data_IF_160647752095
#
_entry.id   IF_160647752095
#
_cell.length_a   1.000
_cell.length_b   1.000
_cell.length_c   1.000
_cell.angle_alpha   90.00
_cell.angle_beta   90.00
_cell.angle_gamma   90.00
#
_symmetry.space_group_name_H-M   'P 1'
#
loop_
_entity.id
_entity.type
_entity.pdbx_description
1 polymer ?
#
# COMPACT_ATOMS: atom_id res chain seq x y z
N UNK A 1 10.70 -20.94 7.83
CA UNK A 1 11.14 -19.14 8.26
C UNK A 1 10.79 -18.86 9.70
N UNK A 2 9.62 -19.46 10.46
CA UNK A 2 10.13 -18.91 11.68
C UNK A 2 10.93 -19.51 12.15
N UNK A 3 11.80 -20.65 12.15
CA UNK A 3 12.82 -21.28 12.84
C UNK A 3 14.58 -20.22 12.39
N UNK A 4 14.42 -19.14 11.64
CA UNK A 4 15.21 -18.35 11.21
C UNK A 4 15.32 -17.16 12.42
N UNK A 5 14.05 -17.27 13.16
CA UNK A 5 13.60 -16.26 14.36
C UNK A 5 13.59 -14.77 13.82
N UNK A 6 13.23 -14.18 12.23
CA UNK A 6 12.90 -12.92 11.76
C UNK A 6 12.61 -11.90 12.76
N UNK A 7 13.08 -10.45 12.50
CA UNK A 7 12.38 -9.41 13.70
C UNK A 7 11.30 -8.99 12.78
N UNK A 8 11.29 -9.13 11.50
CA UNK A 8 10.31 -8.92 10.12
C UNK A 8 10.32 -9.78 9.36
N UNK A 9 9.16 -9.78 9.16
CA UNK A 9 8.83 -10.86 7.51
C UNK A 9 7.66 -10.10 6.62
N UNK A 10 7.92 -9.93 5.73
CA UNK A 10 7.37 -9.14 4.08
C UNK A 10 6.73 -10.52 3.20
N UNK A 11 5.34 -10.71 3.68
CA UNK A 11 4.41 -11.63 2.65
C UNK A 11 3.94 -11.36 1.76
N UNK A 12 4.33 -11.51 0.33
CA UNK A 12 3.40 -11.41 -1.04
C UNK A 12 3.47 -12.43 -1.63
N UNK A 13 1.68 -12.20 -1.96
CA UNK A 13 1.63 -12.97 -3.00
C UNK A 13 2.62 -12.76 -4.46
N UNK A 14 2.83 -13.65 -5.19
CA UNK A 14 3.64 -13.80 -6.24
C UNK A 14 2.61 -13.27 -7.12
N UNK A 15 3.32 -12.18 -7.87
CA UNK A 15 2.67 -11.09 -9.22
C UNK A 15 3.65 -12.17 -10.63
N UNK A 16 2.17 -12.60 -11.36
CA UNK A 16 2.70 -13.06 -12.38
C UNK A 16 2.17 -12.56 -13.47
N UNK A 17 2.87 -11.53 -14.56
CA UNK A 17 3.25 -11.09 -15.73
C UNK A 17 3.92 -10.98 -16.31
N UNK A 18 3.94 -12.54 -17.34
CA UNK A 18 4.78 -12.69 -18.30
C UNK A 18 4.80 -12.34 -19.43
N UNK A 19 4.15 -11.06 -19.74
CA UNK A 19 3.96 -9.88 -20.59
C UNK A 19 5.21 -9.12 -20.85
N UNK A 20 5.32 -8.58 -18.95
CA UNK A 20 6.46 -7.86 -18.63
C UNK A 20 7.51 -8.14 -18.84
N UNK A 21 7.24 -9.69 -17.52
CA UNK A 21 8.49 -10.04 -17.21
C UNK A 21 8.73 -11.30 -17.90
N UNK A 22 9.22 -11.24 -18.92
CA UNK A 22 9.62 -12.39 -20.01
C UNK A 22 10.10 -13.97 -19.96
N UNK A 23 10.85 -14.02 -18.59
CA UNK A 23 11.49 -15.03 -17.58
C UNK A 23 10.62 -15.25 -16.88
N UNK A 24 9.51 -14.70 -16.23
CA UNK A 24 8.21 -15.76 -16.09
C UNK A 24 7.51 -16.61 -16.42
N UNK A 25 7.40 -16.67 -18.51
CA UNK A 25 7.16 -17.47 -19.29
C UNK A 25 7.67 -18.74 -18.99
N UNK A 26 8.65 -19.23 -18.23
CA UNK A 26 9.58 -20.44 -17.47
C UNK A 26 8.59 -21.04 -16.54
N UNK A 27 7.84 -20.59 -15.95
CA UNK A 27 6.64 -21.27 -15.40
C UNK A 27 5.16 -21.67 -15.87
N UNK A 28 4.80 -22.85 -15.59
CA UNK A 28 3.79 -23.32 -16.92
C UNK A 28 2.20 -22.55 -15.75
N UNK A 29 1.62 -21.99 -16.05
CA UNK A 29 0.13 -21.56 -15.72
C UNK A 29 -0.62 -21.99 -15.13
N UNK A 30 -0.77 -23.54 -15.49
CA UNK A 30 -1.64 -24.64 -14.91
C UNK A 30 -0.65 -24.50 -13.35
N UNK A 31 0.32 -24.45 -13.29
CA UNK A 31 1.29 -24.88 -12.26
C UNK A 31 1.35 -23.68 -10.82
N UNK A 32 0.28 -22.65 -11.33
CA UNK A 32 0.27 -21.45 -10.20
C UNK A 32 -1.24 -22.01 -9.62
N UNK A 33 -1.36 -21.35 -8.40
CA UNK A 33 -2.48 -21.87 -7.53
C UNK A 33 -3.63 -20.50 -8.10
N UNK A 34 -4.55 -21.09 -8.03
CA UNK A 34 -6.13 -19.66 -8.39
C UNK A 34 -6.03 -19.07 -7.52
N UNK A 35 -7.25 -17.96 -7.62
CA UNK A 35 -7.25 -16.90 -6.44
C UNK A 35 -7.58 -18.16 -5.23
N UNK A 36 -8.52 -18.29 -4.93
CA UNK A 36 -8.80 -19.40 -3.53
C UNK A 36 -7.99 -19.62 -3.16
N UNK A 37 -7.05 -20.71 -3.62
CA UNK A 37 -5.85 -21.16 -2.96
C UNK A 37 -4.70 -20.50 -2.72
N UNK A 38 -4.40 -19.37 -3.77
CA UNK A 38 -3.55 -18.08 -3.20
C UNK A 38 -4.14 -17.83 -1.64
N UNK A 39 -5.83 -17.10 -1.44
CA UNK A 39 -6.27 -16.62 -0.67
C UNK A 39 -6.09 -17.78 0.89
N UNK A 40 -6.05 -18.66 0.60
CA UNK A 40 -5.55 -20.03 1.64
C UNK A 40 -4.58 -19.76 2.19
N UNK A 41 -3.39 -20.03 1.27
CA UNK A 41 -2.06 -19.77 1.49
C UNK A 41 -1.99 -18.92 2.14
N UNK A 42 -2.42 -17.79 1.91
CA UNK A 42 -1.79 -15.92 2.38
C UNK A 42 -2.43 -16.39 3.92
N UNK A 43 -3.92 -16.51 4.18
CA UNK A 43 -4.10 -16.59 5.49
C UNK A 43 -3.83 -17.82 6.21
N UNK A 44 -3.26 -18.71 5.80
CA UNK A 44 -2.85 -19.83 6.55
C UNK A 44 -1.02 -19.35 6.69
N UNK A 45 -0.48 -19.09 6.26
CA UNK A 45 1.21 -18.35 5.97
C UNK A 45 0.92 -17.14 7.65
N UNK A 46 -0.38 -16.07 7.61
CA UNK A 46 -0.21 -15.26 8.42
C UNK A 46 -0.32 -15.34 9.93
N UNK A 47 -1.62 -16.89 9.75
CA UNK A 47 -1.93 -17.58 11.00
C UNK A 47 -1.04 -18.20 11.96
N UNK A 48 0.48 -18.32 10.23
CA UNK A 48 1.61 -19.20 11.20
C UNK A 48 2.47 -18.28 11.93
N UNK A 49 2.33 -17.29 10.94
CA UNK A 49 3.41 -16.39 11.48
C UNK A 49 2.88 -15.48 12.91
N UNK A 50 1.54 -15.17 12.73
CA UNK A 50 1.17 -15.06 14.29
C UNK A 50 1.26 -15.70 15.90
N UNK A 51 1.33 -16.86 15.15
CA UNK A 51 1.11 -18.22 15.97
C UNK A 51 3.08 -18.41 16.43
N UNK A 52 3.70 -18.11 15.81
CA UNK A 52 5.09 -17.52 15.40
C UNK A 52 5.48 -16.70 16.76
N UNK A 53 4.81 -15.59 17.00
CA UNK A 53 4.90 -14.09 18.07
C UNK A 53 5.09 -13.14 16.77
N UNK A 54 4.99 -12.75 15.80
CA UNK A 54 4.68 -12.08 14.83
C UNK A 54 3.32 -11.60 15.08
N UNK A 55 3.71 -10.01 15.09
CA UNK A 55 1.79 -9.11 14.52
C UNK A 55 1.83 -8.78 13.42
N UNK A 56 1.05 -8.76 13.19
CA UNK A 56 0.42 -7.90 11.31
C UNK A 56 0.66 -7.03 11.30
N UNK A 57 1.19 -6.25 10.64
CA UNK A 57 1.32 -4.74 10.18
C UNK A 57 1.01 -4.26 8.66
N UNK A 58 -0.33 -3.78 9.27
CA UNK A 58 -0.55 -3.65 7.64
C UNK A 58 -1.42 -4.96 6.98
N UNK A 59 -1.46 -5.03 5.24
CA UNK A 59 -2.43 -6.38 5.00
C UNK A 59 -0.80 -7.13 4.50
N UNK A 60 0.26 -7.05 4.53
CA UNK A 60 1.33 -8.02 3.91
C UNK A 60 2.51 -8.05 4.66
N UNK A 61 2.34 -7.24 6.03
CA UNK A 61 3.91 -7.34 6.67
C UNK A 61 3.81 -8.24 7.89
N UNK A 62 5.02 -8.56 8.77
CA UNK A 62 4.59 -8.85 10.03
C UNK A 62 5.95 -8.63 11.04
N UNK A 63 5.60 -8.36 12.20
CA UNK A 63 7.09 -7.64 13.11
C UNK A 63 6.72 -8.29 14.20
N UNK A 64 7.81 -8.43 14.93
CA UNK A 64 8.07 -8.33 16.71
C UNK A 64 7.08 -7.64 17.03
N UNK A 65 6.21 -7.95 18.59
CA UNK A 65 5.68 -6.91 18.92
C UNK A 65 6.70 -5.72 19.72
N UNK A 66 7.95 -5.62 19.92
CA UNK A 66 8.99 -4.78 20.57
C UNK A 66 9.68 -4.08 19.27
N UNK A 67 9.16 -4.68 17.77
CA UNK A 67 9.77 -3.57 16.94
C UNK A 67 8.66 -2.39 16.67
N UNK A 68 9.69 -1.55 16.19
CA UNK A 68 9.22 -0.03 15.87
C UNK A 68 8.17 0.02 14.90
N UNK A 69 7.73 -0.80 14.27
CA UNK A 69 6.42 -0.55 13.04
C UNK A 69 5.32 -1.10 13.86
N UNK A 70 5.28 -1.94 14.73
CA UNK A 70 4.48 -2.77 15.49
C UNK A 70 4.27 -1.69 16.46
N UNK A 71 4.80 -1.01 17.15
CA UNK A 71 4.99 0.07 18.42
C UNK A 71 3.72 1.13 17.59
N UNK A 72 4.47 1.39 16.43
CA UNK A 72 4.06 2.79 15.72
C UNK A 72 2.73 2.29 14.99
N UNK A 73 2.20 1.20 14.43
CA UNK A 73 0.86 0.38 14.42
C UNK A 73 0.14 1.07 15.39
N UNK A 74 0.37 0.28 16.62
CA UNK A 74 -0.56 0.57 17.79
C UNK A 74 -0.92 1.76 18.08
N UNK A 75 -0.09 2.94 18.03
CA UNK A 75 -0.16 4.19 18.50
C UNK A 75 -1.00 4.76 17.24
N UNK A 76 -1.54 4.08 15.91
CA UNK A 76 -2.10 4.72 15.29
C UNK A 76 -0.89 5.60 14.35
N UNK A 77 -0.11 6.01 14.64
CA UNK A 77 1.52 6.50 13.66
C UNK A 77 2.16 5.77 12.65
N UNK A 78 1.87 4.20 12.13
CA UNK A 78 2.31 4.22 10.79
C UNK A 78 1.45 4.76 9.46
N UNK A 79 3.04 4.29 9.22
CA UNK A 79 3.15 5.26 7.38
C UNK A 79 3.39 4.33 6.23
N UNK A 80 3.11 4.99 5.28
CA UNK A 80 3.66 3.91 4.05
C UNK A 80 4.16 5.07 2.84
N UNK A 81 4.97 4.36 2.57
CA UNK A 81 5.73 5.16 1.48
C UNK A 81 6.16 3.65 0.16
N UNK A 82 7.32 4.46 -0.72
CA UNK A 82 7.43 3.47 -1.68
C UNK A 82 8.18 2.51 -1.35
N UNK A 83 8.86 2.58 -0.37
CA UNK A 83 9.33 0.79 0.13
C UNK A 83 8.89 -0.01 1.02
N UNK A 84 7.59 0.54 1.51
CA UNK A 84 6.58 0.15 2.49
C UNK A 84 6.15 0.47 4.21
N UNK A 85 5.82 -0.33 4.93
CA UNK A 85 5.84 0.61 6.09
C UNK A 85 6.88 1.01 6.73
N UNK A 86 6.25 2.21 7.56
CA UNK A 86 7.67 3.17 8.04
C UNK A 86 7.16 3.64 9.61
N UNK A 87 7.51 4.14 10.43
CA UNK A 87 7.22 5.08 10.83
C UNK A 87 7.80 6.19 11.34
N UNK A 88 8.83 6.57 10.19
CA UNK A 88 8.92 7.75 9.53
C UNK A 88 8.13 8.89 9.05
N UNK A 89 8.53 9.81 10.15
CA UNK A 89 7.42 10.61 9.70
C UNK A 89 8.15 11.83 8.77
N UNK A 90 8.89 11.80 8.06
CA UNK A 90 9.32 12.74 7.12
C UNK A 90 8.51 13.27 6.20
N UNK A 91 7.95 14.59 5.74
CA UNK A 91 7.07 14.90 4.52
C UNK A 91 8.03 15.11 3.02
N UNK A 92 9.14 14.21 3.54
CA UNK A 92 10.10 14.62 2.24
C UNK A 92 10.91 13.09 2.33
N UNK A 93 10.71 11.78 0.93
CA UNK A 93 11.31 11.17 0.80
C UNK A 93 12.78 11.37 -0.21
N UNK A 94 13.94 11.37 -0.29
CA UNK A 94 14.63 11.84 -1.81
C UNK A 94 15.49 10.56 -2.14
N UNK A 95 15.30 10.09 -3.02
CA UNK A 95 15.29 9.16 -3.90
C UNK A 95 16.71 9.20 -4.39
N UNK A 96 18.15 8.20 -3.90
CA UNK A 96 18.83 8.92 -4.91
C UNK A 96 19.22 6.87 -5.84
N UNK A 97 20.04 7.40 -6.53
CA UNK A 97 20.49 5.70 -7.32
C UNK A 97 20.02 5.69 -9.12
N UNK A 98 19.89 4.84 -9.73
CA UNK A 98 18.68 4.97 -10.68
C UNK A 98 17.72 4.29 -10.40
N UNK A 99 16.57 4.58 -11.29
CA UNK A 99 15.28 4.23 -11.55
C UNK A 99 14.94 4.75 -9.57
N UNK A 100 15.33 4.92 -8.89
CA UNK A 100 14.74 5.82 -7.29
C UNK A 100 13.73 6.76 -7.38
N UNK A 101 12.94 6.48 -6.59
CA UNK A 101 11.53 7.49 -6.40
C UNK A 101 11.85 8.55 -5.45
N UNK A 102 11.72 9.47 -5.78
CA UNK A 102 11.57 10.29 -4.32
C UNK A 102 10.07 10.83 -4.35
N UNK A 103 9.40 10.98 -3.00
CA UNK A 103 8.32 11.96 -2.61
C UNK A 103 8.62 12.99 -2.27
N UNK A 104 7.86 13.99 -2.50
CA UNK A 104 8.19 15.21 -2.11
C UNK A 104 6.71 16.12 -1.29
N UNK A 105 6.66 16.86 -0.41
CA UNK A 105 4.67 17.86 -0.39
C UNK A 105 4.30 18.21 -1.33
N UNK A 106 4.91 17.93 -2.97
CA UNK A 106 4.37 18.88 -4.10
C UNK A 106 3.96 17.69 -4.90
N UNK A 107 4.78 16.34 -4.63
CA UNK A 107 4.22 15.16 -5.57
C UNK A 107 5.22 14.52 -5.71
N UNK A 108 5.46 13.18 -6.67
CA UNK A 108 6.54 12.01 -6.91
C UNK A 108 7.42 12.22 -7.96
N UNK A 109 8.65 12.33 -7.61
CA UNK A 109 10.01 12.43 -8.80
C UNK A 109 10.77 10.97 -8.95
N UNK A 110 10.99 10.96 -10.32
CA UNK A 110 11.71 9.73 -10.55
C UNK A 110 12.91 9.75 -11.12
N UNK A 111 14.09 9.34 -10.76
CA UNK A 111 15.18 9.29 -11.43
C UNK A 111 15.43 8.40 -12.71
N UNK A 112 16.55 9.12 -13.25
CA UNK A 112 16.72 7.87 -14.84
C UNK A 112 16.66 6.58 -14.30
N UNK A 113 15.97 5.88 -15.04
CA UNK A 113 15.94 4.73 -14.90
C UNK A 113 17.23 3.38 -15.65
N UNK A 114 17.41 3.17 -16.51
CA UNK A 114 18.51 3.20 -17.19
C UNK A 114 20.00 3.12 -16.26
N UNK A 115 20.41 2.41 -15.64
CA UNK A 115 21.73 3.04 -14.94
C UNK A 115 22.51 3.89 -15.49
N UNK A 116 23.41 3.56 -17.28
CA UNK A 116 24.21 3.91 -17.78
C UNK A 116 23.82 5.61 -18.11
N UNK A 117 22.87 5.75 -18.54
CA UNK A 117 21.92 6.86 -18.44
C UNK A 117 21.55 7.77 -17.20
N UNK A 118 21.64 7.38 -16.32
CA UNK A 118 21.94 7.93 -14.76
C UNK A 118 22.98 8.57 -14.61
N UNK A 119 24.07 7.04 -14.89
CA UNK A 119 25.83 7.49 -14.22
C UNK A 119 26.23 8.91 -15.00
N UNK A 120 25.77 8.79 -16.68
CA UNK A 120 26.88 9.90 -17.49
C UNK A 120 25.77 11.04 -17.11
N UNK A 121 24.57 11.34 -16.87
CA UNK A 121 23.52 12.31 -16.44
C UNK A 121 24.61 12.93 -15.68
N UNK A 122 24.31 12.77 -14.45
CA UNK A 122 24.91 12.62 -12.86
C UNK A 122 26.56 13.29 -12.97
N UNK A 123 27.46 12.42 -13.43
CA UNK A 123 28.62 12.59 -13.51
C UNK A 123 29.42 13.59 -14.05
N UNK A 124 28.48 14.00 -15.69
CA UNK A 124 28.45 15.39 -16.17
C UNK A 124 27.76 16.95 -14.96
N UNK A 125 27.69 16.66 -13.82
CA UNK A 125 26.98 17.42 -13.10
C UNK A 125 25.41 17.80 -13.61
N UNK A 126 24.54 16.92 -14.14
CA UNK A 126 23.63 16.77 -14.95
C UNK A 126 22.97 16.51 -13.49
N UNK A 127 21.51 16.95 -13.59
CA UNK A 127 20.24 16.11 -12.66
C UNK A 127 20.11 14.98 -13.17
N UNK A 128 19.48 14.06 -12.31
CA UNK A 128 19.09 12.30 -12.32
C UNK A 128 17.40 12.94 -12.45
N UNK A 129 16.63 13.56 -12.21
CA UNK A 129 15.49 13.31 -12.09
C UNK A 129 15.02 12.95 -13.67
N UNK A 130 14.32 11.70 -13.96
CA UNK A 130 13.89 11.98 -15.64
C UNK A 130 12.18 12.31 -15.71
N UNK A 131 11.39 12.06 -15.10
CA UNK A 131 10.52 12.51 -14.75
C UNK A 131 9.24 12.66 -13.47
N UNK A 132 8.34 13.35 -13.03
CA UNK A 132 7.51 13.56 -11.76
C UNK A 132 5.97 13.69 -12.03
N UNK A 133 5.26 13.99 -11.36
CA UNK A 133 3.80 13.69 -10.96
C UNK A 133 3.28 14.91 -10.11
N UNK A 134 2.93 16.01 -9.80
CA UNK A 134 2.30 16.74 -9.45
C UNK A 134 0.94 16.32 -8.81
N UNK A 135 1.11 16.46 -7.56
CA UNK A 135 -0.35 16.51 -6.85
C UNK A 135 -1.37 17.30 -6.51
N UNK A 136 -2.48 17.25 -7.41
CA UNK A 136 -3.37 18.05 -7.13
C UNK A 136 -4.04 17.90 -5.55
N UNK A 137 -4.95 19.25 -5.23
CA UNK A 137 -5.52 18.84 -3.53
C UNK A 137 -6.58 17.68 -3.45
N UNK A 138 -6.87 17.18 -4.73
CA UNK A 138 -7.83 15.70 -4.77
C UNK A 138 -7.07 14.83 -4.59
N UNK A 139 -6.21 14.78 -5.13
CA UNK A 139 -4.83 13.37 -5.26
C UNK A 139 -3.97 13.48 -3.32
N UNK A 140 -3.53 14.84 -2.82
CA UNK A 140 -3.25 14.57 -1.59
C UNK A 140 -4.94 13.62 -0.70
N UNK A 141 -5.89 14.15 -0.79
CA UNK A 141 -6.98 13.71 0.10
C UNK A 141 -7.18 11.92 -0.13
N UNK A 142 -7.02 11.78 -1.72
CA UNK A 142 -7.55 10.37 -1.49
C UNK A 142 -5.90 9.92 -1.13
N UNK A 143 -5.04 9.86 -1.44
CA UNK A 143 -4.03 9.45 -1.02
C UNK A 143 -3.67 9.38 0.71
N UNK A 144 -4.26 10.74 0.86
CA UNK A 144 -4.30 10.41 2.44
C UNK A 144 -5.34 9.27 3.17
N UNK A 145 -6.69 9.28 2.26
CA UNK A 145 -7.34 7.96 2.74
C UNK A 145 -6.89 6.86 2.34
N UNK A 146 -6.26 6.88 0.98
CA UNK A 146 -5.93 5.54 0.54
C UNK A 146 -4.47 4.58 1.79
N UNK A 147 -3.70 5.80 2.28
CA UNK A 147 -2.44 5.30 3.30
C UNK A 147 -3.23 5.50 4.62
N UNK A 148 -4.07 5.69 5.23
CA UNK A 148 -5.10 5.79 6.46
C UNK A 148 -5.57 4.48 6.44
N UNK A 149 -6.30 4.14 5.35
CA UNK A 149 -6.78 2.33 5.40
C UNK A 149 -5.63 1.66 5.14
N UNK A 150 -4.98 1.78 4.31
CA UNK A 150 -3.90 0.32 4.39
C UNK A 150 -3.06 0.36 5.46
N UNK A 151 -3.12 1.18 6.27
CA UNK A 151 -2.07 1.29 7.86
C UNK A 151 -2.90 1.20 9.22
N UNK A 152 -4.19 2.03 9.35
CA UNK A 152 -5.23 1.92 10.49
C UNK A 152 -5.63 1.28 10.19
N UNK A 153 -6.70 1.23 8.69
CA UNK A 153 -7.78 0.28 8.92
C UNK A 153 -8.88 0.96 8.95
N UNK A 154 -8.79 2.50 9.15
CA UNK A 154 -9.49 3.16 9.65
C UNK A 154 -9.66 4.68 8.91
N UNK A 155 -10.52 5.48 8.29
CA UNK A 155 -10.77 7.21 8.13
C UNK A 155 -11.49 7.45 9.15
N UNK A 156 -11.28 8.64 9.62
CA UNK A 156 -11.89 9.35 11.02
C UNK A 156 -12.60 10.64 9.99
N UNK A 157 -13.39 10.93 10.32
CA UNK A 157 -13.98 12.58 10.14
C UNK A 157 -13.48 13.60 10.32
N UNK A 158 -12.64 13.77 11.82
CA UNK A 158 -12.30 14.78 11.80
C UNK A 158 -10.76 15.09 11.25
N UNK A 159 -9.95 14.01 11.06
CA UNK A 159 -8.65 14.08 10.15
C UNK A 159 -9.11 14.76 8.54
N UNK A 160 -10.66 14.33 8.29
CA UNK A 160 -10.26 14.49 6.66
C UNK A 160 -11.12 15.40 6.84
N UNK A 161 -11.47 16.66 8.11
CA UNK A 161 -11.71 17.83 7.76
C UNK A 161 -10.84 19.09 7.27
N UNK A 162 -9.64 18.50 7.59
CA UNK A 162 -7.75 19.22 6.72
C UNK A 162 -8.33 19.72 5.62
N UNK A 163 -9.07 18.52 5.15
CA UNK A 163 -9.72 18.85 3.26
C UNK A 163 -11.24 19.52 2.75
N UNK A 164 -11.38 20.10 4.02
CA UNK A 164 -12.48 21.23 3.72
C UNK A 164 -14.16 20.10 3.43
N UNK A 165 -14.77 20.98 2.31
CA UNK A 165 -15.57 19.98 1.72
C UNK A 165 -15.28 19.09 1.27
N UNK A 166 -14.25 19.19 0.44
CA UNK A 166 -13.97 17.71 0.00
C UNK A 166 -13.76 16.41 0.86
N UNK A 167 -13.25 16.72 2.06
CA UNK A 167 -12.85 15.83 3.00
C UNK A 167 -14.31 15.00 3.91
N UNK A 168 -15.19 16.44 4.12
CA UNK A 168 -16.53 15.54 4.55
C UNK A 168 -17.65 14.74 3.15
N UNK A 169 -17.48 15.21 2.16
CA UNK A 169 -17.82 14.34 1.18
C UNK A 169 -17.16 13.17 0.84
N UNK A 170 -15.98 13.20 0.92
CA UNK A 170 -15.54 11.86 1.03
C UNK A 170 -15.78 10.84 1.68
N UNK A 171 -15.63 11.28 3.29
CA UNK A 171 -15.98 10.71 4.47
C UNK A 171 -17.95 10.09 4.26
N UNK A 172 -19.12 10.81 3.43
CA UNK A 172 -20.15 11.09 3.40
C UNK A 172 -20.38 9.24 2.26
N UNK A 173 -19.48 9.43 1.45
CA UNK A 173 -19.30 8.47 -0.01
C UNK A 173 -18.55 7.16 0.77
N UNK A 174 -17.39 6.88 1.78
CA UNK A 174 -17.07 6.25 3.29
C UNK A 174 -18.56 5.27 3.67
N UNK A 175 -19.38 6.17 4.16
CA UNK A 175 -20.43 6.22 5.20
C UNK A 175 -21.74 5.06 4.24
N UNK A 176 -21.71 5.74 3.28
CA UNK A 176 -22.22 4.70 1.99
C UNK A 176 -21.73 3.85 1.72
N UNK A 177 -20.53 3.32 1.37
CA UNK A 177 -20.16 2.30 0.95
C UNK A 177 -19.96 1.02 1.98
N UNK A 178 -19.65 1.86 3.36
CA UNK A 178 -20.47 0.97 4.76
C UNK A 178 -21.94 0.39 4.85
N UNK A 179 -22.79 1.38 4.26
CA UNK A 179 -24.11 1.09 4.57
C UNK A 179 -24.68 0.20 3.61
N UNK A 180 -23.55 -0.04 2.19
CA UNK A 180 -24.24 -1.16 1.38
C UNK A 180 -23.20 -2.08 1.32
N UNK A 181 -22.52 -2.55 2.42
CA UNK A 181 -21.83 -3.51 2.00
C UNK A 181 -22.47 -4.94 2.54
N UNK A 182 -22.69 -5.51 2.11
CA UNK A 182 -23.62 -7.25 2.26
C UNK A 182 -23.02 -7.60 3.02
N UNK A 183 -21.05 -8.10 2.96
CA UNK A 183 -20.67 -9.02 3.42
C UNK A 183 -19.68 -8.18 4.88
N UNK A 184 -20.25 -7.29 5.20
CA UNK A 184 -19.81 -6.47 6.61
C UNK A 184 -18.37 -6.67 6.94
N UNK A 185 -17.51 -6.02 5.75
CA UNK A 185 -15.59 -6.27 5.22
C UNK A 185 -15.56 -4.82 6.06
N UNK A 186 -16.87 -3.67 6.07
CA UNK A 186 -17.02 -2.08 6.67
C UNK A 186 -17.93 -1.96 7.59
N UNK A 187 -17.43 -0.86 8.14
CA UNK A 187 -18.90 -0.34 8.99
C UNK A 187 -18.68 1.07 9.22
N UNK A 188 -19.41 1.97 9.44
CA UNK A 188 -19.10 3.08 9.76
C UNK A 188 -20.16 3.42 10.77
N UNK A 189 -19.62 4.43 11.45
CA UNK A 189 -20.18 5.67 12.38
C UNK A 189 -20.48 6.80 11.89
N UNK A 190 -21.00 7.87 12.74
CA UNK A 190 -20.63 9.13 12.61
C UNK A 190 -19.50 9.83 12.29
N UNK A 191 -18.44 9.36 13.02
CA UNK A 191 -17.28 10.03 13.34
C UNK A 191 -16.03 9.09 12.34
N UNK A 192 -16.33 7.41 12.26
CA UNK A 192 -15.35 6.47 11.87
C UNK A 192 -15.91 6.04 10.40
N UNK A 193 -15.14 6.00 9.77
CA UNK A 193 -14.84 4.83 8.39
C UNK A 193 -14.13 3.75 9.16
N UNK A 194 -14.72 2.40 9.44
CA UNK A 194 -13.39 0.86 9.83
C UNK A 194 -13.72 -0.09 8.36
N UNK A 195 -12.49 -0.69 8.56
CA UNK A 195 -12.09 -2.19 7.82
C UNK A 195 -12.56 -3.10 8.59
N UNK A 196 -13.58 -4.01 9.07
CA UNK A 196 -13.65 -4.66 10.02
C UNK A 196 -12.54 -6.12 9.95
N UNK A 197 -12.11 -6.82 11.19
CA UNK A 197 -11.19 -8.09 11.31
C UNK A 197 -11.45 -9.00 10.10
N UNK A 198 -12.63 -8.89 9.52
CA UNK A 198 -12.95 -9.97 8.21
C UNK A 198 -13.06 -8.76 6.95
N UNK A 199 -12.76 -7.93 6.89
CA UNK A 199 -12.33 -6.83 5.73
C UNK A 199 -10.91 -7.02 5.28
N UNK A 200 -10.26 -6.88 6.69
CA UNK A 200 -8.61 -6.91 6.64
C UNK A 200 -7.65 -7.23 5.82
N UNK A 201 -8.47 -8.62 5.18
CA UNK A 201 -7.70 -9.13 4.18
C UNK A 201 -7.56 -8.72 2.65
N UNK A 202 -9.43 -7.93 2.82
CA UNK A 202 -9.73 -7.12 1.31
C UNK A 202 -9.09 -5.61 1.51
N UNK A 203 -8.61 -4.83 2.31
CA UNK A 203 -8.14 -4.07 2.47
C UNK A 203 -7.63 -2.74 1.35
N UNK A 204 -6.65 -3.76 0.32
CA UNK A 204 -6.54 -2.91 -0.74
C UNK A 204 -7.69 -2.74 -1.84
N UNK A 205 -8.50 -3.79 -2.16
CA UNK A 205 -9.88 -4.11 -2.43
C UNK A 205 -10.99 -2.57 -2.32
N UNK A 206 -10.83 -2.65 -0.88
CA UNK A 206 -11.78 -1.54 -0.37
C UNK A 206 -10.94 0.19 -0.63
N UNK A 207 -9.68 0.25 -0.23
CA UNK A 207 -8.52 1.11 -0.50
C UNK A 207 -8.80 1.59 -1.96
N UNK A 208 -8.98 1.26 -2.56
CA UNK A 208 -9.40 1.05 -4.24
C UNK A 208 -10.34 1.57 -4.65
N UNK A 209 -10.98 1.94 -4.42
CA UNK A 209 -12.69 2.65 -3.90
C UNK A 209 -12.33 4.07 -4.40
N UNK A 210 -11.57 4.16 -2.99
CA UNK A 210 -11.36 5.94 -2.79
C UNK A 210 -10.13 6.09 -3.72
N UNK A 211 -9.65 5.48 -5.03
CA UNK A 211 -8.86 5.74 -5.99
C UNK A 211 -9.31 6.44 -7.34
N UNK A 212 -9.40 7.69 -7.86
CA UNK A 212 -10.27 8.34 -8.93
C UNK A 212 -9.37 8.15 -9.96
N UNK A 213 -8.29 7.09 -10.23
CA UNK A 213 -7.54 6.72 -11.77
C UNK A 213 -8.17 5.36 -11.76
N UNK A 214 -8.28 4.67 -10.98
CA UNK A 214 -8.74 3.21 -10.93
C UNK A 214 -9.33 2.88 -12.46
N UNK A 215 -10.30 3.54 -12.47
CA UNK A 215 -11.56 3.51 -13.81
C UNK A 215 -11.24 4.19 -15.07
N UNK A 216 -9.86 4.77 -15.16
CA UNK A 216 -9.32 5.45 -16.23
C UNK A 216 -8.14 5.00 -16.67
N UNK A 217 -7.38 3.98 -15.86
CA UNK A 217 -6.08 3.23 -16.28
C UNK A 217 -6.63 2.23 -17.42
N UNK A 218 -5.84 1.89 -18.40
CA UNK A 218 -5.65 1.33 -18.98
C UNK A 218 -4.61 -0.30 -18.84
N UNK A 219 -4.19 -0.14 -17.97
CA UNK A 219 -3.14 -0.73 -17.50
C UNK A 219 -3.81 -2.37 -17.25
N UNK A 220 -2.57 -3.29 -17.49
CA UNK A 220 -2.96 -4.53 -17.27
C UNK A 220 -2.58 -4.76 -15.59
N UNK A 221 -2.83 -5.14 -14.79
CA UNK A 221 -2.34 -5.70 -13.58
C UNK A 221 -2.47 -6.85 -13.08
N UNK A 222 -1.54 -7.55 -12.52
CA UNK A 222 -1.65 -8.69 -11.58
C UNK A 222 -2.94 -8.39 -10.83
N UNK A 223 -3.86 -9.67 -10.61
CA UNK A 223 -4.65 -9.79 -10.26
C UNK A 223 -4.12 -9.32 -8.34
N UNK A 224 -4.65 -9.41 -7.54
CA UNK A 224 -4.10 -8.94 -6.22
C UNK A 224 -5.23 -10.39 -5.43
N UNK A 225 -4.58 -10.51 -4.82
CA UNK A 225 -5.32 -11.33 -3.48
C UNK A 225 -5.71 -11.19 -2.41
#
# INVERSE_FOLDING_TARGET
VLSLAPDRTALFGYAHVPWMKKHQQMIPDEALPDIHARFAQSQLAAGLLNAGGLQSIGFDHFARPTDSLALAAAAGRLRRNFQGYTDDRADMLIGLGASAIGQLPQGYVQNITPTGDYQKSVLAGGGATTRGFALTPADRLHGFAIEALLCRFALRRDELRQFGAAGETLFDAASIIAATDADGLTRADADCFSVTERGRPFVRAIAARFDTYLAIGAARHSLAV
#
